data_IF_138276212645
#
_entry.id   IF_138276212645
#
_cell.length_a   1.000
_cell.length_b   1.000
_cell.length_c   1.000
_cell.angle_alpha   90.00
_cell.angle_beta   90.00
_cell.angle_gamma   90.00
#
_symmetry.space_group_name_H-M   'P 1'
#
loop_
_entity.id
_entity.type
_entity.pdbx_description
1 polymer ?
#
# COMPACT_ATOMS: atom_id res chain seq x y z
N UNK A 1 6.39 -15.73 31.87
CA UNK A 1 6.80 -13.58 30.95
C UNK A 1 7.97 -13.92 30.56
N UNK A 2 8.15 -13.66 29.70
CA UNK A 2 9.19 -13.40 28.66
C UNK A 2 10.16 -11.92 28.94
N UNK A 3 11.40 -12.36 29.17
CA UNK A 3 12.54 -11.13 29.29
C UNK A 3 11.86 -9.69 28.86
N UNK A 4 12.30 -8.61 29.08
CA UNK A 4 11.97 -7.51 27.69
C UNK A 4 12.93 -7.81 26.36
N UNK A 5 14.22 -8.17 27.01
CA UNK A 5 15.42 -8.38 26.42
C UNK A 5 15.05 -9.27 25.21
N UNK A 6 14.57 -10.58 25.74
CA UNK A 6 14.38 -11.75 24.75
C UNK A 6 13.55 -11.07 23.73
N UNK A 7 12.31 -10.34 24.04
CA UNK A 7 11.35 -10.23 23.29
C UNK A 7 12.22 -9.24 22.42
N UNK A 8 12.57 -8.20 22.42
CA UNK A 8 13.33 -7.40 21.91
C UNK A 8 14.65 -7.94 20.88
N UNK A 9 14.86 -8.75 21.12
CA UNK A 9 15.93 -9.96 20.27
C UNK A 9 15.23 -10.71 19.47
N UNK A 10 14.52 -11.26 19.45
CA UNK A 10 13.65 -11.79 18.63
C UNK A 10 12.82 -11.12 17.61
N UNK A 11 13.21 -12.25 16.21
CA UNK A 11 12.52 -11.69 15.14
C UNK A 11 11.02 -12.59 14.58
N UNK A 12 10.60 -13.32 15.66
CA UNK A 12 9.42 -14.66 16.01
C UNK A 12 8.80 -14.46 17.68
N UNK A 13 8.61 -12.79 17.67
CA UNK A 13 8.55 -13.23 19.48
C UNK A 13 6.66 -13.70 19.51
N UNK A 14 5.83 -13.99 18.54
CA UNK A 14 5.12 -14.45 19.15
C UNK A 14 5.02 -16.40 19.09
N UNK A 15 5.82 -16.81 18.46
CA UNK A 15 6.71 -18.38 18.48
C UNK A 15 7.02 -18.45 19.47
N UNK A 16 8.41 -17.83 20.04
CA UNK A 16 8.89 -17.69 21.31
C UNK A 16 8.63 -17.78 22.45
N UNK A 17 7.54 -16.67 22.31
CA UNK A 17 6.28 -16.64 24.00
C UNK A 17 5.17 -17.68 23.86
N UNK A 18 4.69 -18.34 22.73
CA UNK A 18 3.87 -19.49 22.53
C UNK A 18 5.08 -20.96 23.21
N UNK A 19 6.30 -20.73 23.01
CA UNK A 19 7.39 -22.21 23.15
C UNK A 19 7.78 -21.53 24.37
N UNK A 20 7.79 -20.99 24.93
CA UNK A 20 8.15 -20.50 26.74
C UNK A 20 6.94 -20.70 27.24
N UNK A 21 5.56 -20.53 27.02
CA UNK A 21 4.36 -20.59 27.48
C UNK A 21 3.81 -22.20 27.42
N UNK A 22 3.90 -22.83 26.68
CA UNK A 22 3.37 -24.11 25.88
C UNK A 22 4.48 -25.21 25.75
N UNK A 23 5.63 -25.08 25.58
CA UNK A 23 6.65 -25.43 25.34
C UNK A 23 6.56 -26.30 23.44
N UNK A 24 7.50 -26.78 23.18
CA UNK A 24 8.02 -26.65 21.04
C UNK A 24 6.65 -26.81 20.45
N UNK A 25 5.59 -27.70 20.97
CA UNK A 25 4.91 -28.15 20.30
C UNK A 25 4.11 -27.05 19.44
N UNK A 26 4.03 -25.98 21.34
CA UNK A 26 3.24 -24.43 20.86
C UNK A 26 3.95 -23.69 19.75
N UNK A 27 4.94 -23.72 20.04
CA UNK A 27 5.81 -22.55 19.50
C UNK A 27 5.43 -23.30 17.70
N UNK A 28 5.46 -24.67 17.34
CA UNK A 28 5.07 -24.85 16.04
C UNK A 28 3.87 -24.37 15.50
N UNK A 29 2.80 -24.77 16.51
CA UNK A 29 1.76 -24.33 16.26
C UNK A 29 1.16 -22.95 15.86
N UNK A 30 1.90 -22.20 16.15
CA UNK A 30 1.97 -20.81 16.41
C UNK A 30 2.21 -19.86 15.22
N UNK A 31 3.73 -20.96 14.85
CA UNK A 31 4.35 -20.92 13.30
C UNK A 31 3.44 -21.27 12.21
N UNK A 32 2.94 -22.22 12.20
CA UNK A 32 2.12 -22.35 11.50
C UNK A 32 0.63 -21.84 11.13
N UNK A 33 0.42 -21.39 12.42
CA UNK A 33 -0.87 -20.32 11.97
C UNK A 33 -0.20 -18.62 11.84
N UNK A 34 0.53 -18.72 11.95
CA UNK A 34 1.54 -17.39 11.52
C UNK A 34 1.57 -17.51 9.87
N UNK A 35 2.18 -18.35 9.46
CA UNK A 35 2.59 -18.71 8.27
C UNK A 35 1.01 -18.62 6.89
N UNK A 36 0.14 -19.53 8.03
CA UNK A 36 -1.39 -19.44 7.09
C UNK A 36 -1.77 -18.10 6.85
N UNK A 37 -1.67 -17.41 7.68
CA UNK A 37 -2.55 -15.66 7.85
C UNK A 37 -1.18 -15.05 7.33
N UNK A 38 -0.01 -15.09 6.89
CA UNK A 38 0.94 -14.52 5.68
C UNK A 38 0.89 -14.76 4.78
N UNK A 39 0.49 -15.83 4.25
CA UNK A 39 0.38 -16.84 2.79
C UNK A 39 -1.25 -16.03 2.33
N UNK A 40 -2.08 -15.93 3.57
CA UNK A 40 -3.39 -15.25 2.93
C UNK A 40 -3.42 -14.04 2.38
N UNK A 41 -3.01 -13.47 3.47
CA UNK A 41 -2.52 -11.76 3.48
C UNK A 41 -2.06 -11.47 1.96
N UNK A 42 -0.82 -12.20 1.63
CA UNK A 42 0.52 -11.92 0.41
C UNK A 42 -0.62 -12.18 -0.75
N UNK A 43 -1.12 -13.49 -1.08
CA UNK A 43 -2.59 -13.81 -1.68
C UNK A 43 -3.71 -12.55 -2.27
N UNK A 44 -3.76 -12.06 -1.26
CA UNK A 44 -4.40 -11.12 -1.34
C UNK A 44 -3.66 -9.50 -1.68
N UNK A 45 -2.78 -9.23 -1.37
CA UNK A 45 -2.33 -7.86 -1.79
C UNK A 45 -1.36 -8.24 -3.64
N UNK A 46 -1.39 -9.68 -3.77
CA UNK A 46 -1.00 -10.57 -5.12
C UNK A 46 -2.07 -10.21 -6.12
N UNK A 47 -3.26 -9.92 -5.89
CA UNK A 47 -4.36 -10.07 -6.43
C UNK A 47 -4.69 -8.12 -6.59
N UNK A 48 -4.33 -7.48 -5.98
CA UNK A 48 -5.14 -6.69 -5.43
C UNK A 48 -3.77 -5.18 -6.07
N UNK A 49 -2.96 -5.53 -5.81
CA UNK A 49 -2.00 -4.25 -6.06
C UNK A 49 -1.59 -4.45 -7.93
N UNK A 50 -1.43 -5.70 -8.47
CA UNK A 50 -1.41 -5.58 -10.21
C UNK A 50 -2.80 -4.70 -10.77
N UNK A 51 -3.83 -4.33 -10.14
CA UNK A 51 -4.84 -3.90 -10.45
C UNK A 51 -4.56 -2.31 -10.86
N UNK A 52 -3.67 -1.39 -9.64
CA UNK A 52 -3.20 -0.13 -10.18
C UNK A 52 -2.42 -0.15 -11.13
N UNK A 53 -1.43 -1.30 -11.48
CA UNK A 53 -0.60 -0.76 -12.68
C UNK A 53 -1.48 -0.89 -13.72
N UNK A 54 -2.81 -1.76 -13.78
CA UNK A 54 -3.41 -2.15 -14.96
C UNK A 54 -3.98 -0.99 -15.16
N UNK A 55 -5.11 0.04 -14.15
CA UNK A 55 -5.51 0.71 -14.22
C UNK A 55 -4.42 2.35 -14.71
N UNK A 56 -3.40 2.73 -14.04
CA UNK A 56 -2.57 3.62 -14.97
C UNK A 56 -1.92 3.09 -16.06
N UNK A 57 -1.86 1.65 -16.81
CA UNK A 57 -1.90 1.44 -18.13
C UNK A 57 -2.45 1.89 -18.88
N UNK A 58 -4.62 1.80 -18.47
CA UNK A 58 -5.57 2.31 -19.28
C UNK A 58 -5.41 4.09 -19.14
N UNK A 59 -4.97 4.61 -17.97
CA UNK A 59 -4.95 5.78 -18.46
C UNK A 59 -3.93 6.28 -18.87
N UNK A 60 -2.86 5.99 -19.90
CA UNK A 60 -1.95 6.18 -20.32
C UNK A 60 -0.90 6.56 -19.46
N UNK A 61 -0.50 6.17 -18.26
CA UNK A 61 0.30 6.65 -17.26
C UNK A 61 1.24 5.44 -16.90
N UNK A 62 1.45 4.18 -17.54
CA UNK A 62 2.34 3.50 -17.80
C UNK A 62 2.44 2.34 -19.22
N UNK A 63 3.22 1.74 -19.53
CA UNK A 63 2.85 1.08 -20.91
C UNK A 63 2.11 0.27 -21.00
N UNK A 64 1.26 0.71 -22.22
CA UNK A 64 -0.13 -0.22 -22.58
C UNK A 64 -0.24 -1.62 -22.70
N UNK A 65 1.23 -2.54 -22.46
CA UNK A 65 1.24 -3.77 -22.27
C UNK A 65 0.94 -4.63 -20.80
N UNK A 66 1.09 -3.30 -20.06
CA UNK A 66 0.87 -3.90 -18.44
C UNK A 66 -0.80 -3.84 -17.92
N UNK A 67 -1.28 -3.34 -19.47
CA UNK A 67 -2.76 -2.65 -19.46
C UNK A 67 -3.84 -4.31 -19.73
N UNK A 68 -3.14 -5.44 -20.44
CA UNK A 68 -3.76 -6.54 -21.11
C UNK A 68 -3.90 -7.43 -19.97
N UNK A 69 -5.50 -7.90 -19.90
CA UNK A 69 -5.62 -8.44 -19.49
C UNK A 69 -5.69 -10.26 -20.43
N UNK A 70 -5.88 -11.57 -19.15
CA UNK A 70 -5.40 -13.10 -19.68
C UNK A 70 -6.81 -13.48 -20.39
N UNK A 71 -6.57 -13.46 -21.72
CA UNK A 71 -7.94 -13.89 -22.68
C UNK A 71 -8.59 -14.94 -21.84
N UNK A 72 -8.69 -16.20 -20.90
CA UNK A 72 -9.19 -16.97 -20.36
C UNK A 72 -9.52 -16.63 -18.45
N UNK A 73 -8.61 -16.00 -18.10
CA UNK A 73 -9.32 -15.52 -16.48
C UNK A 73 -9.22 -14.15 -16.24
N UNK A 74 -9.18 -13.38 -16.81
CA UNK A 74 -8.87 -11.78 -17.44
C UNK A 74 -8.36 -10.94 -15.89
N UNK A 75 -7.30 -11.48 -15.73
CA UNK A 75 -6.45 -11.23 -14.68
C UNK A 75 -5.33 -10.34 -15.20
N UNK A 76 -4.62 -9.24 -15.25
CA UNK A 76 -3.33 -8.35 -15.46
C UNK A 76 -2.37 -9.61 -14.79
N UNK A 77 -2.19 -10.14 -15.90
CA UNK A 77 -1.03 -11.25 -15.99
C UNK A 77 0.35 -10.90 -15.90
N UNK A 78 0.77 -9.71 -16.66
CA UNK A 78 1.48 -9.19 -16.76
C UNK A 78 1.98 -8.10 -15.56
N UNK A 79 1.22 -7.11 -15.28
CA UNK A 79 1.01 -6.55 -14.40
C UNK A 79 1.59 -7.13 -12.46
N UNK A 80 0.71 -8.67 -12.55
CA UNK A 80 1.42 -9.47 -11.93
C UNK A 80 3.09 -10.26 -11.69
N UNK A 81 3.25 -9.98 -13.22
CA UNK A 81 4.92 -10.67 -13.44
C UNK A 81 5.81 -9.19 -12.89
N UNK A 82 5.39 -7.96 -13.45
CA UNK A 82 5.93 -6.94 -12.84
C UNK A 82 6.10 -6.66 -11.66
N UNK A 83 5.22 -7.01 -10.66
CA UNK A 83 5.18 -6.92 -9.57
C UNK A 83 5.97 -7.65 -8.62
N UNK A 84 5.93 -8.75 -9.21
CA UNK A 84 7.21 -10.05 -8.27
C UNK A 84 8.49 -9.60 -9.23
N UNK A 85 8.62 -9.20 -10.01
CA UNK A 85 9.88 -9.10 -10.17
C UNK A 85 10.55 -7.71 -9.26
N UNK A 86 9.42 -6.49 -9.02
CA UNK A 86 9.79 -5.26 -8.51
C UNK A 86 10.37 -5.47 -6.72
N UNK A 87 9.33 -6.34 -6.87
CA UNK A 87 9.28 -6.99 -5.10
C UNK A 87 10.53 -8.12 -4.76
N UNK A 88 11.07 -8.95 -5.84
CA UNK A 88 12.15 -9.88 -5.96
C UNK A 88 13.78 -8.91 -6.01
N UNK A 89 13.51 -7.87 -6.59
CA UNK A 89 14.25 -6.67 -6.21
C UNK A 89 14.39 -6.34 -4.94
N UNK A 90 13.45 -5.36 -4.25
CA UNK A 90 13.40 -5.12 -3.27
C UNK A 90 14.09 -5.91 -2.04
N UNK A 91 13.97 -7.11 -2.15
CA UNK A 91 14.52 -8.10 -1.40
C UNK A 91 15.45 -8.52 -1.30
N UNK A 92 16.12 -7.90 -2.15
CA UNK A 92 17.51 -8.18 -2.44
C UNK A 92 18.53 -6.46 -2.07
N UNK A 93 17.78 -5.74 -1.99
CA UNK A 93 18.75 -4.51 -1.50
C UNK A 93 18.89 -3.83 0.09
N UNK A 94 17.83 -5.19 1.24
CA UNK A 94 18.22 -4.37 2.40
C UNK A 94 17.34 -5.57 3.41
N UNK A 95 17.54 -5.17 4.53
CA UNK A 95 16.53 -6.22 5.94
C UNK A 95 15.09 -5.60 5.38
N UNK A 96 14.12 -6.79 6.42
CA UNK A 96 12.90 -6.49 6.11
C UNK A 96 12.40 -5.49 7.11
N UNK A 97 13.44 -5.00 8.24
CA UNK A 97 13.03 -3.43 8.73
C UNK A 97 13.26 -2.38 8.06
N UNK A 98 14.49 -2.53 7.36
CA UNK A 98 14.44 -1.79 6.47
C UNK A 98 13.66 -1.37 5.54
N UNK A 99 12.46 -2.44 4.99
CA UNK A 99 11.78 -2.70 3.50
C UNK A 99 10.64 -2.30 4.25
N UNK A 100 10.57 -2.80 5.49
CA UNK A 100 8.99 -1.89 6.08
C UNK A 100 8.97 -0.44 6.62
N UNK A 101 10.33 -0.32 7.23
CA UNK A 101 10.09 1.21 7.64
C UNK A 101 9.91 2.47 6.72
N UNK A 102 10.69 1.67 5.27
CA UNK A 102 10.56 2.57 4.23
C UNK A 102 8.86 2.64 3.50
N UNK A 103 8.57 1.53 3.31
CA UNK A 103 6.95 1.51 3.00
C UNK A 103 6.03 2.13 3.93
N UNK A 104 5.93 1.74 5.32
CA UNK A 104 5.16 2.10 6.24
C UNK A 104 5.42 3.76 6.50
N UNK A 105 6.17 4.65 6.52
CA UNK A 105 6.57 6.15 6.40
C UNK A 105 6.07 6.44 5.11
N UNK A 106 6.31 6.15 3.93
CA UNK A 106 5.74 6.21 2.78
C UNK A 106 4.32 5.79 2.50
N UNK A 107 3.71 5.03 3.21
CA UNK A 107 2.32 4.66 2.76
C UNK A 107 1.20 5.87 4.44
N UNK A 108 2.07 6.14 5.51
CA UNK A 108 1.16 7.05 5.82
C UNK A 108 0.91 8.66 5.98
N UNK A 109 2.74 8.99 4.90
CA UNK A 109 1.92 10.26 3.58
C UNK A 109 1.10 10.07 3.63
N UNK A 110 1.11 9.00 2.32
CA UNK A 110 -0.20 9.10 1.30
C UNK A 110 -1.80 9.04 2.17
N UNK A 111 -1.88 8.08 3.38
CA UNK A 111 -3.04 8.88 4.46
C UNK A 111 -2.88 9.49 5.00
N UNK A 112 -2.27 10.66 5.17
CA UNK A 112 -2.41 11.81 5.62
C UNK A 112 -2.37 12.72 4.40
N UNK A 113 -2.08 12.71 3.36
CA UNK A 113 -2.42 13.50 2.43
C UNK A 113 -3.92 13.04 1.77
N UNK A 114 -4.38 11.87 1.66
CA UNK A 114 -5.97 11.18 1.68
C UNK A 114 -6.98 11.89 2.37
N UNK A 115 -6.54 12.08 3.95
CA UNK A 115 -7.19 12.95 4.98
C UNK A 115 -7.37 14.45 4.47
N UNK A 116 -6.50 15.22 4.06
CA UNK A 116 -6.51 16.61 3.96
C UNK A 116 -7.10 16.61 2.56
N UNK A 117 -7.28 16.41 1.21
CA UNK A 117 -7.79 15.65 -0.26
C UNK A 117 -9.05 15.96 0.33
N UNK A 118 -9.65 14.73 1.67
CA UNK A 118 -11.12 14.61 2.03
C UNK A 118 -11.74 16.41 2.61
N UNK A 119 -10.87 16.85 3.31
CA UNK A 119 -10.88 18.26 3.52
C UNK A 119 -11.15 19.36 2.79
N UNK A 120 -9.62 19.01 1.51
CA UNK A 120 -10.14 20.10 0.31
C UNK A 120 -11.48 19.73 -0.73
N UNK A 121 -11.66 18.52 -1.13
CA UNK A 121 -13.36 18.21 -1.65
C UNK A 121 -14.24 19.07 -1.43
N UNK A 122 -14.15 18.21 0.43
CA UNK A 122 -15.25 18.98 0.96
C UNK A 122 -15.56 20.78 0.76
N UNK A 123 -14.36 21.39 0.95
CA UNK A 123 -14.26 22.75 1.37
C UNK A 123 -14.07 23.48 -0.02
N UNK A 124 -14.22 22.57 -1.51
CA UNK A 124 -14.54 22.83 -2.85
C UNK A 124 -15.77 22.34 -3.17
N UNK A 125 -16.51 22.07 -2.49
CA UNK A 125 -18.24 21.50 -2.89
C UNK A 125 -17.97 20.73 -4.20
N UNK A 126 -16.99 19.77 -4.06
CA UNK A 126 -16.57 18.29 -5.24
C UNK A 126 -16.84 17.32 -4.69
N UNK A 127 -17.07 17.09 -3.37
CA UNK A 127 -17.47 16.12 -2.53
C UNK A 127 -18.91 15.21 -3.34
N UNK A 128 -19.41 14.45 -3.95
CA UNK A 128 -20.51 13.79 -4.66
C UNK A 128 -21.53 14.29 -3.67
N UNK A 129 -20.73 13.51 -2.20
CA UNK A 129 -22.05 13.26 -1.09
C UNK A 129 -22.15 14.19 -0.52
N UNK A 130 -21.94 15.41 -0.88
CA UNK A 130 -22.19 16.71 0.28
C UNK A 130 -23.73 17.18 -1.03
N UNK A 131 -23.64 17.12 -1.65
CA UNK A 131 -25.01 17.50 -2.85
C UNK A 131 -26.09 16.34 -2.91
N UNK A 132 -25.53 14.99 -2.76
CA UNK A 132 -26.71 14.18 -2.93
C UNK A 132 -26.64 13.29 -2.00
N UNK A 133 -26.83 13.49 -0.46
CA UNK A 133 -26.64 12.83 0.65
C UNK A 133 -26.22 11.68 0.94
N UNK A 134 -24.42 11.73 0.11
CA UNK A 134 -23.72 10.67 0.80
C UNK A 134 -22.94 10.58 1.81
N UNK A 135 -22.07 9.42 2.24
CA UNK A 135 -21.57 9.18 3.61
C UNK A 135 -20.75 10.78 4.34
N UNK A 136 -21.02 10.68 5.49
CA UNK A 136 -20.12 11.65 6.24
C UNK A 136 -20.04 10.86 7.15
N UNK A 137 -18.37 10.98 7.83
CA UNK A 137 -17.39 10.72 8.47
C UNK A 137 -17.64 10.54 10.00
N UNK A 138 -18.52 9.99 10.90
CA UNK A 138 -18.77 9.72 12.01
C UNK A 138 -18.02 11.11 13.01
N UNK A 139 -18.52 11.85 13.36
CA UNK A 139 -17.30 12.85 14.09
C UNK A 139 -16.34 14.01 13.09
N UNK A 140 -17.05 14.18 11.87
CA UNK A 140 -16.44 15.39 10.79
C UNK A 140 -16.66 16.27 11.46
N UNK A 141 -15.65 17.26 11.76
CA UNK A 141 -14.61 17.11 10.98
C UNK A 141 -13.61 16.19 11.86
N UNK A 142 -13.84 16.35 13.24
CA UNK A 142 -12.61 15.93 14.17
C UNK A 142 -12.07 14.81 13.85
N UNK A 143 -12.84 13.67 13.39
CA UNK A 143 -12.46 12.63 13.32
C UNK A 143 -11.25 12.35 12.08
N UNK A 144 -11.49 12.95 11.11
CA UNK A 144 -10.43 13.27 10.05
C UNK A 144 -9.20 14.00 10.38
N UNK A 145 -9.98 15.00 10.98
CA UNK A 145 -8.14 15.44 11.38
C UNK A 145 -7.22 14.94 12.47
N UNK A 146 -7.77 14.88 13.51
CA UNK A 146 -6.80 13.68 14.27
C UNK A 146 -6.39 12.62 13.64
N UNK A 147 -7.57 12.10 12.71
CA UNK A 147 -6.08 10.88 11.74
C UNK A 147 -5.16 11.81 11.37
N UNK A 148 -5.07 12.67 10.44
CA UNK A 148 -4.24 13.45 9.53
C UNK A 148 -3.28 13.75 10.73
N UNK A 149 -3.63 14.38 11.74
CA UNK A 149 -2.95 14.43 12.79
C UNK A 149 -1.71 13.68 13.40
N UNK A 150 -2.22 12.26 13.56
CA UNK A 150 -1.45 11.31 13.89
C UNK A 150 -1.18 10.94 12.98
N UNK A 151 -1.25 10.91 11.38
CA UNK A 151 -0.58 9.96 10.89
C UNK A 151 0.60 11.22 10.50
N UNK A 152 0.66 12.55 10.07
CA UNK A 152 2.13 13.30 10.25
C UNK A 152 2.76 13.02 11.61
N UNK A 153 2.21 13.01 12.78
CA UNK A 153 3.28 12.68 13.61
C UNK A 153 4.15 11.46 13.57
N UNK A 154 3.29 10.63 12.64
CA UNK A 154 3.96 9.43 12.58
C UNK A 154 5.09 9.49 11.71
N UNK A 155 4.89 9.74 10.73
CA UNK A 155 5.84 10.38 9.60
C UNK A 155 6.85 11.23 9.87
N UNK A 156 6.48 12.31 11.24
CA UNK A 156 7.76 13.33 11.55
C UNK A 156 8.38 12.30 12.37
N UNK A 157 8.09 11.70 13.04
CA UNK A 157 8.56 10.80 14.34
C UNK A 157 9.62 9.60 13.13
N UNK A 158 9.25 8.81 12.42
CA UNK A 158 9.61 7.79 11.56
C UNK A 158 10.97 8.59 10.81
N UNK A 159 11.22 10.10 10.20
CA UNK A 159 11.87 11.21 9.55
C UNK A 159 13.36 10.82 10.56
N UNK A 160 12.97 11.44 11.91
CA UNK A 160 13.93 12.05 12.65
C UNK A 160 14.19 10.37 13.54
N UNK A 161 13.80 9.45 13.72
CA UNK A 161 14.73 8.00 14.14
C UNK A 161 15.02 7.39 12.76
N UNK A 162 15.00 7.57 11.52
CA UNK A 162 15.41 6.74 10.24
C UNK A 162 15.42 7.50 9.40
N UNK A 163 16.10 8.39 9.28
CA UNK A 163 16.11 9.48 8.19
C UNK A 163 16.81 8.93 7.12
N UNK A 164 17.59 8.01 7.06
CA UNK A 164 18.06 7.46 5.73
C UNK A 164 17.00 6.53 4.95
N UNK A 165 16.37 5.76 5.55
CA UNK A 165 15.42 4.74 5.15
C UNK A 165 14.47 5.33 4.44
N UNK A 166 13.57 6.61 5.44
CA UNK A 166 12.93 8.01 5.08
C UNK A 166 13.10 8.59 3.60
N UNK A 167 14.67 8.79 3.78
CA UNK A 167 14.91 9.45 2.28
C UNK A 167 14.72 8.58 1.00
N UNK A 168 15.32 7.39 1.05
CA UNK A 168 15.76 6.58 0.07
C UNK A 168 14.07 6.13 -0.34
N UNK A 169 13.22 6.09 1.01
CA UNK A 169 11.63 6.09 0.04
C UNK A 169 10.89 7.17 -0.26
N UNK A 170 11.26 8.27 0.07
CA UNK A 170 10.66 9.40 -0.56
C UNK A 170 11.74 9.78 -1.77
N UNK A 171 12.46 9.81 -1.84
CA UNK A 171 13.34 9.12 -3.38
C UNK A 171 12.33 8.28 -4.51
N UNK A 172 12.62 7.04 -3.64
CA UNK A 172 11.47 6.60 -5.05
C UNK A 172 10.58 6.77 -5.23
N UNK A 173 9.96 7.43 -4.34
CA UNK A 173 8.30 7.91 -4.79
C UNK A 173 8.36 9.39 -6.12
N UNK A 174 9.36 10.18 -5.74
CA UNK A 174 9.41 11.31 -6.07
C UNK A 174 10.31 10.88 -7.28
N UNK A 175 10.88 9.85 -7.46
CA UNK A 175 11.74 9.26 -9.32
C UNK A 175 10.04 8.74 -9.83
N UNK A 176 9.10 8.46 -9.20
CA UNK A 176 7.94 8.11 -9.61
C UNK A 176 7.18 9.71 -10.76
N UNK A 177 7.75 10.68 -10.06
CA UNK A 177 7.17 12.23 -10.43
C UNK A 177 8.18 12.20 -12.32
N UNK A 178 9.40 12.41 -12.57
CA UNK A 178 9.51 12.10 -13.84
C UNK A 178 9.05 11.16 -15.10
N UNK A 179 8.70 9.69 -14.59
CA UNK A 179 8.29 8.96 -14.76
C UNK A 179 6.71 9.45 -15.52
N UNK A 180 6.22 9.71 -14.26
CA UNK A 180 4.62 10.32 -14.78
C UNK A 180 4.59 11.47 -15.66
N UNK A 181 5.84 12.50 -15.23
CA UNK A 181 5.53 13.92 -16.38
C UNK A 181 6.15 13.12 -18.40
N UNK A 182 6.38 12.13 -17.92
CA UNK A 182 7.21 11.46 -19.06
C UNK A 182 6.17 11.21 -20.11
N UNK A 183 5.40 9.72 -18.89
CA UNK A 183 4.19 9.11 -19.68
C UNK A 183 3.21 10.39 -19.74
N UNK A 184 2.58 11.17 -19.54
CA UNK A 184 1.48 12.46 -19.60
C UNK A 184 1.84 12.79 -20.60
N UNK A 185 3.22 12.69 -21.60
CA UNK A 185 3.51 14.01 -22.74
C UNK A 185 2.66 12.25 -23.64
N UNK A 186 2.44 11.26 -23.65
CA UNK A 186 2.01 10.22 -24.53
C UNK A 186 -0.05 10.51 -24.73
N UNK A 187 0.03 10.22 -26.20
CA UNK A 187 -1.11 10.68 -26.91
C UNK A 187 -2.71 9.71 -25.61
N UNK A 188 -3.16 10.62 -25.60
CA UNK A 188 -4.62 10.38 -25.02
C UNK A 188 -5.48 8.79 -25.20
N UNK A 189 -5.41 8.38 -24.16
CA UNK A 189 -6.09 7.10 -24.52
C UNK A 189 -7.66 7.54 -25.09
N UNK A 190 -8.16 7.14 -26.68
CA UNK A 190 -9.26 7.03 -27.01
C UNK A 190 -10.48 6.51 -26.02
N UNK A 191 -11.06 7.83 -25.45
CA UNK A 191 -11.88 6.62 -24.83
C UNK A 191 -12.58 5.53 -25.28
N UNK A 192 -12.70 4.66 -24.28
CA UNK A 192 -13.35 3.38 -24.83
C UNK A 192 -15.12 4.05 -25.58
N UNK A 193 -15.46 3.44 -27.07
CA UNK A 193 -17.21 3.28 -27.29
C UNK A 193 -18.42 3.47 -25.79
N UNK A 194 -18.66 4.11 -25.52
CA UNK A 194 -20.29 3.95 -24.93
C UNK A 194 -20.81 3.03 -25.01
N UNK A 195 -20.25 1.73 -24.81
CA UNK A 195 -21.50 0.90 -25.43
C UNK A 195 -23.06 0.93 -25.15
N UNK A 196 -23.41 1.32 -26.17
CA UNK A 196 -25.12 2.05 -26.02
C UNK A 196 -25.80 0.66 -25.57
N UNK A 197 -26.14 0.44 -23.93
CA UNK A 197 -27.35 0.03 -23.88
C UNK A 197 -28.53 -0.36 -24.59
N UNK A 198 -28.81 -1.61 -25.31
CA UNK A 198 -30.26 -0.82 -26.06
C UNK A 198 -31.42 -1.15 -25.32
N UNK A 199 -32.37 0.05 -25.32
CA UNK A 199 -33.32 -0.31 -24.52
C UNK A 199 -34.62 -1.14 -24.46
#
# INVERSE_FOLDING_TARGET
VLPIETVVASDRVAADAAEALLGRPGGVAVTVLVLFSTFGALAGIVLAGPRVYWAMARDGLLFRWAGTLHPRFRTPHRAILLQAAWAAVLILTGTYRALFTRVVYTEWIFFGMMAVGLFVLRARGRGRGAATGGYRAWGYPFTPALFAAAAFAIVIHQVVSDPAEAAVGLGLVLAGLPVYLWWRRGPEPRAAPRSRTPS
#
